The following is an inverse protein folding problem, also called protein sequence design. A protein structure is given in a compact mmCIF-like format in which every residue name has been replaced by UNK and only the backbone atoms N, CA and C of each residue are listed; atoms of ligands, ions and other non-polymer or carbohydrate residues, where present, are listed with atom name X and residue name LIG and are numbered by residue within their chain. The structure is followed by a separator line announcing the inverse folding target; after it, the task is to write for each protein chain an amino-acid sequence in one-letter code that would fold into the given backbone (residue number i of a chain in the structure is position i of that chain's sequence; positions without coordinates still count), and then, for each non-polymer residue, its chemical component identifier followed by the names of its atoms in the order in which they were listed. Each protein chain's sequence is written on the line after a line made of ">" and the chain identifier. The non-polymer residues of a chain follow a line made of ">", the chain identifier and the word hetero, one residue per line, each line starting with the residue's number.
data_IF_596132993533
#
_entry.id   IF_596132993533
#
_cell.length_a   1.000
_cell.length_b   1.000
_cell.length_c   1.000
_cell.angle_alpha   90.00
_cell.angle_beta   90.00
_cell.angle_gamma   90.00
#
_symmetry.space_group_name_H-M   'P 1'
#
loop_
_entity.id
_entity.type
_entity.pdbx_description
1 polymer ?
#
# COMPACT_ATOMS: atom_id res chain seq x y z
N UNK A 1 -7.74 -12.32 21.35
CA UNK A 1 -7.05 -12.69 20.73
C UNK A 1 -6.85 -13.39 19.35
N UNK A 2 -7.54 -12.49 18.56
CA UNK A 2 -7.47 -13.02 17.14
C UNK A 2 -7.27 -12.34 15.98
N UNK A 3 -6.25 -11.61 15.54
CA UNK A 3 -5.72 -10.15 15.27
C UNK A 3 -5.47 -10.20 14.26
N UNK A 4 -4.62 -11.51 13.49
CA UNK A 4 -3.76 -12.09 12.26
C UNK A 4 -4.42 -13.04 11.54
N UNK A 5 -5.74 -13.61 12.30
CA UNK A 5 -5.85 -14.76 11.31
C UNK A 5 -6.19 -14.60 10.06
N UNK A 6 -7.02 -13.87 9.54
CA UNK A 6 -7.31 -13.22 8.14
C UNK A 6 -5.81 -13.75 7.15
N UNK A 7 -4.72 -12.67 7.53
CA UNK A 7 -3.78 -12.94 6.93
C UNK A 7 -2.85 -14.69 6.89
N UNK A 8 -2.92 -15.19 8.29
CA UNK A 8 -2.42 -16.63 8.01
C UNK A 8 -3.21 -17.87 7.42
N UNK A 9 -4.41 -17.49 6.99
CA UNK A 9 -5.46 -18.30 5.94
C UNK A 9 -5.11 -18.12 4.48
N UNK A 10 -4.24 -16.52 4.20
CA UNK A 10 -3.86 -16.34 2.78
C UNK A 10 -2.98 -16.54 2.71
N UNK A 11 -1.79 -16.94 3.63
CA UNK A 11 -0.18 -17.10 3.63
C UNK A 11 0.39 -17.43 4.54
N UNK A 12 1.15 -18.58 4.11
CA UNK A 12 1.31 -19.77 4.89
C UNK A 12 3.06 -19.26 5.28
N UNK A 13 3.99 -19.07 6.12
CA UNK A 13 5.49 -18.94 5.82
C UNK A 13 6.19 -20.22 5.71
N UNK A 14 7.32 -20.36 5.07
CA UNK A 14 8.12 -21.40 4.69
C UNK A 14 9.32 -20.97 5.91
N UNK A 15 9.46 -21.51 7.32
CA UNK A 15 10.55 -21.65 8.49
C UNK A 15 11.55 -22.04 7.46
N UNK A 16 11.85 -23.07 6.66
CA UNK A 16 13.52 -23.61 6.24
C UNK A 16 13.90 -22.68 5.30
N UNK A 17 12.72 -21.63 4.88
CA UNK A 17 13.38 -20.46 4.07
C UNK A 17 13.58 -19.16 4.66
N UNK A 18 13.21 -18.99 5.42
CA UNK A 18 13.31 -18.02 6.41
C UNK A 18 13.84 -18.03 7.63
N UNK A 19 14.76 -18.90 8.36
CA UNK A 19 15.32 -18.87 9.80
C UNK A 19 16.56 -18.89 9.68
N UNK A 20 16.82 -17.58 10.64
CA UNK A 20 18.03 -17.08 10.73
C UNK A 20 18.22 -15.75 9.55
N UNK A 21 17.44 -15.88 8.35
CA UNK A 21 17.89 -15.41 7.26
C UNK A 21 17.58 -13.42 7.54
N UNK A 22 17.99 -12.67 6.52
CA UNK A 22 18.03 -11.53 6.35
C UNK A 22 16.70 -11.13 4.93
N UNK A 23 15.74 -10.54 5.17
CA UNK A 23 14.74 -11.28 3.76
C UNK A 23 14.14 -9.87 3.52
N UNK A 24 14.13 -9.57 2.04
CA UNK A 24 13.79 -8.62 1.09
C UNK A 24 12.30 -9.10 0.86
N UNK A 25 11.10 -7.86 1.47
CA UNK A 25 10.10 -9.13 0.73
C UNK A 25 9.07 -7.79 -0.06
N UNK A 26 8.98 -8.35 -1.63
CA UNK A 26 8.09 -7.26 -2.29
C UNK A 26 6.80 -6.97 -2.29
N UNK A 27 6.08 -5.99 -2.18
CA UNK A 27 4.50 -6.12 -1.83
C UNK A 27 4.56 -5.07 -3.17
N UNK A 28 3.04 -5.15 -4.15
CA UNK A 28 2.70 -4.20 -4.94
C UNK A 28 2.29 -2.55 -4.32
N UNK A 29 2.22 -2.21 -3.22
CA UNK A 29 1.42 -1.36 -2.54
C UNK A 29 1.79 -1.31 -1.24
N UNK A 30 1.10 -0.24 -0.65
CA UNK A 30 1.03 -0.16 0.99
C UNK A 30 -0.14 1.23 0.78
N UNK A 31 -1.48 0.79 1.40
CA UNK A 31 -2.61 1.41 1.48
C UNK A 31 -2.85 1.94 2.88
N UNK A 32 -2.75 1.17 3.60
CA UNK A 32 -3.58 1.01 5.15
C UNK A 32 -2.55 0.75 5.94
N UNK A 33 -1.31 -0.25 5.50
CA UNK A 33 -0.33 -0.51 6.22
C UNK A 33 -0.42 -2.19 7.22
N UNK A 34 -2.13 -1.87 7.50
CA UNK A 34 -2.55 -3.38 8.38
C UNK A 34 -2.27 -4.81 7.98
N UNK A 35 -1.92 -5.02 6.74
CA UNK A 35 -1.85 -5.99 6.33
C UNK A 35 -0.15 -6.27 6.17
N UNK A 36 0.57 -4.76 6.10
CA UNK A 36 1.86 -5.81 5.71
C UNK A 36 2.76 -5.45 7.35
N UNK A 37 1.87 -5.17 8.41
CA UNK A 37 2.16 -4.95 9.45
C UNK A 37 2.39 -6.41 10.14
N UNK A 38 1.14 -6.87 9.55
CA UNK A 38 0.81 -8.75 9.85
C UNK A 38 1.63 -9.51 9.01
N UNK A 39 1.98 -9.02 7.70
CA UNK A 39 2.82 -10.02 7.08
C UNK A 39 4.58 -9.85 7.40
N UNK A 40 4.78 -8.72 7.83
CA UNK A 40 6.09 -8.46 8.82
C UNK A 40 6.01 -9.44 9.67
N UNK A 41 5.27 -8.86 10.79
CA UNK A 41 5.18 -10.19 12.07
C UNK A 41 5.13 -11.52 11.59
N UNK A 42 4.12 -12.15 10.37
CA UNK A 42 4.51 -13.52 10.51
C UNK A 42 5.61 -13.85 10.11
N UNK A 43 6.38 -12.98 8.97
CA UNK A 43 8.02 -12.95 8.54
C UNK A 43 8.79 -13.89 9.57
N UNK A 44 8.81 -12.20 10.75
CA UNK A 44 9.53 -12.10 11.83
C UNK A 44 9.19 -13.56 12.64
N UNK A 45 7.83 -14.16 13.08
CA UNK A 45 7.43 -15.05 13.67
C UNK A 45 7.65 -16.85 13.01
N UNK A 46 8.24 -16.35 11.96
CA UNK A 46 8.68 -17.83 11.69
C UNK A 46 10.54 -17.48 11.43
N UNK A 47 10.96 -16.79 12.18
CA UNK A 47 12.46 -16.97 12.75
C UNK A 47 13.31 -16.30 11.38
N UNK A 48 12.76 -15.51 10.62
CA UNK A 48 13.65 -14.01 9.95
C UNK A 48 14.39 -13.21 11.12
N UNK A 49 15.64 -12.77 10.37
CA UNK A 49 16.41 -12.21 11.18
C UNK A 49 16.56 -10.85 11.11
N UNK A 50 16.23 -10.62 10.04
CA UNK A 50 15.67 -8.87 9.39
C UNK A 50 14.57 -9.33 8.23
N UNK A 51 14.05 -7.94 8.26
CA UNK A 51 12.89 -7.81 7.51
C UNK A 51 12.50 -6.24 6.71
N UNK A 52 13.31 -6.57 5.23
CA UNK A 52 13.37 -5.06 4.26
C UNK A 52 11.65 -5.31 3.60
N UNK A 53 11.41 -4.17 3.64
CA UNK A 53 9.91 -4.29 2.97
C UNK A 53 10.45 -3.46 1.38
N UNK A 54 10.12 -3.94 0.10
CA UNK A 54 10.17 -2.91 -0.83
C UNK A 54 8.83 -2.95 -1.41
N UNK A 55 8.34 -1.78 -1.70
CA UNK A 55 7.06 -1.42 -2.17
C UNK A 55 7.32 -1.22 -4.01
N UNK A 56 6.78 -1.97 -4.65
CA UNK A 56 6.88 -1.55 -6.36
C UNK A 56 6.33 -0.50 -6.58
N UNK A 57 5.29 0.36 -6.20
CA UNK A 57 4.64 1.72 -6.28
C UNK A 57 5.31 2.08 -5.49
N UNK A 58 5.22 4.00 -5.68
CA UNK A 58 5.09 5.56 -5.46
C UNK A 58 4.17 4.54 -4.13
N UNK A 59 4.43 5.68 -3.09
CA UNK A 59 3.34 6.09 -1.88
C UNK A 59 1.93 6.32 -2.42
N UNK A 60 0.91 6.15 -1.81
CA UNK A 60 -0.62 6.18 -2.50
C UNK A 60 -0.48 7.68 -1.49
N UNK A 61 -0.54 8.85 -1.99
CA UNK A 61 -1.31 10.10 -1.55
C UNK A 61 -2.78 10.33 -1.68
N UNK A 62 -3.20 10.21 -2.60
CA UNK A 62 -4.14 10.22 -3.22
C UNK A 62 -5.69 9.06 -3.58
N UNK A 63 -7.13 9.59 -3.21
CA UNK A 63 -8.04 8.79 -3.39
C UNK A 63 -7.88 8.61 -4.88
N UNK A 64 -8.40 7.59 -5.41
CA UNK A 64 -8.92 7.23 -7.36
C UNK A 64 -10.34 7.77 -7.29
N UNK A 65 -10.19 8.62 -8.18
CA UNK A 65 -12.01 9.21 -8.64
C UNK A 65 -11.94 8.64 -9.86
N UNK A 66 -11.48 7.72 -10.69
CA UNK A 66 -11.67 7.17 -12.01
C UNK A 66 -11.61 5.85 -11.76
N UNK A 67 -12.79 5.59 -10.81
CA UNK A 67 -13.33 3.98 -10.72
C UNK A 67 -12.60 3.02 -9.71
N UNK A 68 -11.45 3.00 -9.41
CA UNK A 68 -11.08 2.10 -8.29
C UNK A 68 -11.15 2.36 -6.96
N UNK A 69 -12.07 2.05 -6.12
CA UNK A 69 -12.09 2.23 -4.67
C UNK A 69 -11.38 1.96 -3.80
N UNK A 70 -10.77 2.93 -3.50
CA UNK A 70 -9.58 3.59 -2.13
C UNK A 70 -10.14 4.34 -1.30
N UNK A 71 -9.48 4.31 -0.11
CA UNK A 71 -10.11 4.49 0.92
C UNK A 71 -9.33 6.38 1.35
N UNK A 72 -10.29 7.04 2.07
CA UNK A 72 -9.99 8.41 2.24
C UNK A 72 -9.09 9.11 2.03
N UNK A 73 -8.19 10.41 1.88
CA UNK A 73 -6.78 10.49 2.21
C UNK A 73 -6.38 10.52 3.59
N UNK A 74 -7.57 10.78 4.37
CA UNK A 74 -7.00 10.68 5.55
C UNK A 74 -6.84 9.06 5.99
N UNK A 75 -7.21 8.17 6.03
CA UNK A 75 -7.10 6.54 5.89
C UNK A 75 -6.04 6.20 5.13
N UNK A 76 -5.26 7.13 4.17
CA UNK A 76 -4.03 6.50 3.46
C UNK A 76 -3.12 6.82 4.72
N UNK A 77 -2.07 6.13 4.35
CA UNK A 77 -0.83 5.79 5.55
C UNK A 77 -0.05 6.71 5.38
N UNK A 78 0.56 7.05 3.67
CA UNK A 78 1.46 7.97 3.38
C UNK A 78 1.08 9.68 3.54
N UNK A 79 -0.33 9.58 3.88
CA UNK A 79 -0.54 10.77 4.29
C UNK A 79 -0.99 11.46 5.72
N UNK A 80 -0.46 10.25 7.03
CA UNK A 80 -0.38 10.10 8.39
C UNK A 80 0.49 9.86 8.93
N UNK A 81 1.78 9.44 7.96
CA UNK A 81 3.33 9.12 8.46
C UNK A 81 4.22 9.22 7.43
N UNK A 82 5.62 9.60 7.63
CA UNK A 82 6.40 9.74 6.91
C UNK A 82 6.87 8.03 6.51
N UNK A 83 7.78 8.01 5.57
CA UNK A 83 8.20 6.48 5.60
C UNK A 83 9.23 6.18 6.38
N UNK A 84 9.43 6.79 7.13
CA UNK A 84 10.43 6.21 8.41
C UNK A 84 9.03 6.01 9.71
N UNK A 85 7.97 6.60 9.63
CA UNK A 85 7.56 5.84 10.58
C UNK A 85 5.59 5.20 10.15
N UNK A 86 5.71 4.81 8.99
CA UNK A 86 5.65 3.92 8.47
C UNK A 86 6.27 2.88 8.26
N UNK A 87 7.60 3.05 8.03
CA UNK A 87 8.47 1.58 8.46
C UNK A 87 8.12 0.85 10.24
N UNK A 88 8.07 2.07 10.88
CA UNK A 88 8.19 1.80 12.24
C UNK A 88 6.82 0.73 12.46
N UNK A 89 5.75 1.67 11.95
CA UNK A 89 4.28 1.36 11.86
C UNK A 89 3.91 -0.23 11.65
N UNK A 90 5.12 -0.64 10.43
CA UNK A 90 4.69 -1.65 10.03
C UNK A 90 5.38 -2.75 10.37
N UNK A 91 6.92 -2.57 11.34
CA UNK A 91 7.70 -3.22 12.44
C UNK A 91 8.71 -3.80 11.14
N UNK A 92 9.04 -3.13 10.56
CA UNK A 92 10.25 -3.65 9.25
C UNK A 92 11.51 -2.94 9.74
N UNK A 93 12.20 -3.75 9.12
CA UNK A 93 14.22 -3.07 9.16
C UNK A 93 14.13 -2.17 8.72
N UNK A 94 13.78 -2.30 7.58
CA UNK A 94 13.75 -0.77 6.26
C UNK A 94 12.77 -1.18 5.25
N UNK A 95 12.15 0.28 4.90
CA UNK A 95 10.92 0.35 3.77
C UNK A 95 11.77 1.59 3.13
N UNK A 96 11.40 0.82 1.82
CA UNK A 96 11.35 1.93 0.80
C UNK A 96 10.25 1.84 -0.46
N UNK A 97 10.12 2.66 -1.17
CA UNK A 97 9.12 2.31 -1.96
C UNK A 97 9.65 2.92 -3.55
N UNK A 98 9.14 3.38 -4.32
CA UNK A 98 9.78 3.21 -5.89
C UNK A 98 9.27 4.59 -6.13
N UNK A 99 10.44 5.24 -6.57
CA UNK A 99 10.05 6.89 -6.55
C UNK A 99 9.23 7.49 -7.77
N UNK A 100 8.51 8.11 -7.48
CA UNK A 100 7.72 8.88 -8.33
C UNK A 100 8.23 9.02 -10.11
N UNK A 101 9.92 9.67 -9.95
CA UNK A 101 10.14 9.97 -10.94
C UNK A 101 10.72 8.94 -11.44
N UNK A 102 11.07 8.12 -11.09
CA UNK A 102 11.77 6.52 -11.42
C UNK A 102 11.07 5.96 -12.20
N UNK A 103 9.54 5.71 -11.86
CA UNK A 103 8.58 5.45 -12.50
C UNK A 103 8.06 5.84 -13.98
N UNK A 104 8.07 7.33 -14.04
CA UNK A 104 8.08 8.34 -14.67
C UNK A 104 9.01 8.02 -16.12
N UNK A 105 10.10 8.39 -15.21
CA UNK A 105 11.77 7.91 -16.57
C UNK A 105 11.51 6.35 -17.15
N UNK A 106 11.16 5.65 -16.22
CA UNK A 106 10.75 4.10 -16.93
C UNK A 106 9.79 4.16 -18.21
N UNK A 107 8.73 4.72 -17.88
CA UNK A 107 7.60 5.16 -19.08
C UNK A 107 8.18 5.93 -19.85
N UNK A 108 9.43 6.67 -19.89
CA UNK A 108 9.81 7.53 -20.96
C UNK A 108 8.61 8.61 -21.43
N UNK A 109 8.40 8.33 -23.22
CA UNK A 109 7.69 9.71 -23.38
C UNK A 109 6.40 8.97 -23.23
N UNK A 110 6.12 8.34 -23.07
CA UNK A 110 4.88 7.66 -22.43
C UNK A 110 4.23 8.07 -21.03
N UNK A 111 5.20 8.72 -20.45
CA UNK A 111 4.63 8.86 -19.12
C UNK A 111 3.85 9.86 -18.29
N UNK A 112 3.84 11.07 -19.69
CA UNK A 112 2.17 11.58 -19.64
C UNK A 112 0.93 10.96 -19.95
N UNK A 113 0.73 10.05 -20.75
CA UNK A 113 -0.18 9.84 -21.11
C UNK A 113 -1.02 8.96 -20.25
N UNK A 114 -0.14 8.34 -19.18
CA UNK A 114 -0.89 7.92 -17.78
C UNK A 114 -1.35 8.51 -16.66
N UNK A 115 -2.68 8.37 -16.03
CA UNK A 115 -2.51 9.02 -14.31
C UNK A 115 -1.52 8.57 -14.10
N UNK A 116 -1.30 9.55 -12.83
CA UNK A 116 -0.45 9.28 -12.24
C UNK A 116 -1.36 9.86 -10.11
N UNK A 117 -2.61 10.34 -10.44
CA UNK A 117 -2.80 11.79 -9.62
C UNK A 117 -2.72 10.64 -8.06
N UNK A 118 -3.15 9.01 -8.14
CA UNK A 118 -2.58 8.62 -6.98
C UNK A 118 -1.54 9.14 -5.48
N UNK A 119 -0.58 9.01 -6.77
CA UNK A 119 1.01 9.62 -6.34
C UNK A 119 1.04 11.10 -6.17
N UNK A 120 0.73 11.41 -7.34
CA UNK A 120 0.99 13.00 -7.47
C UNK A 120 0.42 13.78 -6.88
N UNK A 121 -0.71 13.50 -6.64
CA UNK A 121 -2.47 14.09 -6.15
C UNK A 121 -2.81 15.08 -7.38
N UNK A 122 -2.16 14.80 -8.86
CA UNK A 122 -2.49 15.99 -9.89
C UNK A 122 -3.79 15.15 -10.55
N UNK A 123 -4.87 15.39 -10.18
CA UNK A 123 -5.91 14.83 -11.40
C UNK A 123 -5.92 15.57 -12.37
N UNK A 124 -6.20 15.14 -14.04
CA UNK A 124 -6.65 15.57 -14.96
C UNK A 124 -7.86 15.50 -14.75
N UNK A 125 -8.74 15.17 -14.58
CA UNK A 125 -9.91 15.99 -14.46
C UNK A 125 -10.43 15.85 -12.74
N UNK A 126 -10.45 16.97 -12.60
CA UNK A 126 -11.20 16.84 -11.14
C UNK A 126 -11.97 16.98 -11.10
N UNK A 127 -12.32 16.54 -9.47
CA UNK A 127 -13.90 15.99 -9.12
C UNK A 127 -14.80 17.12 -9.54
N UNK A 128 -16.17 17.37 -10.08
CA UNK A 128 -16.97 18.23 -9.73
C UNK A 128 -17.40 18.47 -8.28
N UNK A 129 -17.48 18.80 -7.44
CA UNK A 129 -18.27 18.56 -6.22
C UNK A 129 -19.76 17.72 -5.88
N UNK A 130 -19.08 16.91 -5.63
CA UNK A 130 -19.74 15.73 -4.83
C UNK A 130 -18.98 14.74 -4.55
N UNK A 131 -18.78 14.26 -2.98
CA UNK A 131 -17.47 12.69 -2.71
C UNK A 131 -18.96 11.76 -3.14
N UNK A 132 -19.57 10.75 -4.02
CA UNK A 132 -20.20 9.94 -3.72
C UNK A 132 -19.22 8.81 -4.17
N UNK A 133 -18.72 8.04 -3.53
CA UNK A 133 -18.49 6.87 -3.69
C UNK A 133 -19.59 6.24 -4.50
N UNK A 134 -18.99 5.94 -6.22
CA UNK A 134 -19.66 4.99 -7.19
C UNK A 134 -19.42 3.49 -6.87
N UNK A 135 -19.51 2.95 -5.97
CA UNK A 135 -19.73 1.41 -5.62
C UNK A 135 -20.33 1.37 -4.17
N UNK A 136 -21.55 0.94 -4.12
CA UNK A 136 -22.17 0.79 -3.21
C UNK A 136 -23.43 -0.42 -4.13
N UNK A 137 -23.91 -1.14 -3.09
CA UNK A 137 -25.07 -1.88 -3.32
C UNK A 137 -25.98 -1.38 -3.99
N UNK A 138 -26.87 -1.85 -4.57
CA UNK A 138 -27.88 -1.07 -5.03
C UNK A 138 -29.37 -1.33 -4.46
N UNK A 139 -28.83 -0.58 -3.29
CA UNK A 139 -29.44 -0.27 -1.71
C UNK A 139 -30.22 1.38 -2.40
N UNK A 140 -31.62 1.41 -2.52
CA UNK A 140 -32.60 2.31 -2.29
C UNK A 140 -32.23 2.93 -1.10
N UNK A 141 -31.57 4.20 -1.01
CA UNK A 141 -31.06 5.29 -0.28
C UNK A 141 -32.75 5.95 0.50
N UNK A 142 -33.55 5.93 -0.19
CA UNK A 142 -34.93 6.05 0.17
C UNK A 142 -35.13 7.71 0.15
N UNK A 143 -34.42 8.47 -0.50
CA UNK A 143 -34.35 9.80 -0.88
C UNK A 143 -35.19 10.34 -2.23
#
# INVERSE_FOLDING_TARGET
>A
KIRDFGVKLKLAPVKAVLEGKRVVVVDDSIVRGTTSSKIVRLIKGAGAKEVHMRIASPPIIGSCYYGVDTPSREELISNRFSIEDTRKFIGADSLAFLPLERLRKLLAHEAPTFCDACFSGEYPVPPRELKIKRVGDFVDDGL
#
